data_IF_182447762763
#
_entry.id   IF_182447762763
#
_cell.length_a   1.000
_cell.length_b   1.000
_cell.length_c   1.000
_cell.angle_alpha   90.00
_cell.angle_beta   90.00
_cell.angle_gamma   90.00
#
_symmetry.space_group_name_H-M   'P 1'
#
loop_
_entity.id
_entity.type
_entity.pdbx_description
1 polymer ?
#
# COMPACT_ATOMS: atom_id res chain seq x y z
N UNK A 1 25.59 0.95 -24.49
CA UNK A 1 26.19 2.05 -24.46
C UNK A 1 26.07 2.97 -23.94
N UNK A 2 24.65 3.11 -23.24
CA UNK A 2 23.60 4.41 -22.59
C UNK A 2 23.75 3.57 -21.29
N UNK A 3 23.64 2.84 -21.06
CA UNK A 3 23.48 2.66 -19.56
C UNK A 3 24.48 3.35 -18.19
N UNK A 4 25.93 3.77 -18.96
CA UNK A 4 27.20 3.48 -18.36
C UNK A 4 27.05 5.26 -17.49
N UNK A 5 25.51 5.78 -18.05
CA UNK A 5 26.12 7.13 -17.53
C UNK A 5 25.15 7.67 -17.03
N UNK A 6 24.23 6.75 -16.69
CA UNK A 6 23.49 6.86 -15.32
C UNK A 6 23.88 6.58 -13.97
N UNK A 7 25.05 6.05 -13.95
CA UNK A 7 26.09 5.63 -12.76
C UNK A 7 27.27 7.04 -12.49
N UNK A 8 27.39 7.39 -13.38
CA UNK A 8 28.47 9.07 -13.10
C UNK A 8 28.28 9.55 -12.08
N UNK A 9 28.69 9.82 -10.87
CA UNK A 9 28.66 11.48 -10.60
C UNK A 9 28.85 12.25 -11.55
N UNK A 10 27.62 13.53 -11.28
CA UNK A 10 28.28 14.73 -11.76
C UNK A 10 29.79 15.05 -11.94
N UNK A 11 30.72 15.15 -12.73
CA UNK A 11 31.60 15.89 -12.83
C UNK A 11 32.01 17.45 -12.21
N UNK A 12 31.88 18.00 -10.71
CA UNK A 12 32.28 18.92 -10.88
C UNK A 12 33.63 19.19 -11.47
N UNK A 13 32.88 20.44 -12.22
CA UNK A 13 34.18 21.14 -13.40
C UNK A 13 34.45 22.45 -12.16
N UNK A 14 35.70 22.52 -12.11
CA UNK A 14 36.04 23.67 -10.68
C UNK A 14 36.43 25.44 -12.09
N UNK A 15 35.76 26.27 -11.93
CA UNK A 15 35.58 26.99 -12.62
C UNK A 15 37.14 27.68 -11.64
N UNK A 16 37.84 28.42 -12.59
CA UNK A 16 39.44 28.74 -11.70
C UNK A 16 38.91 29.62 -11.11
N UNK A 17 40.29 30.26 -10.15
CA UNK A 17 40.20 31.63 -8.86
C UNK A 17 39.85 32.83 -9.50
N UNK A 18 38.79 33.32 -9.03
CA UNK A 18 38.47 34.75 -9.21
C UNK A 18 38.73 34.96 -7.53
N UNK A 19 39.59 35.62 -7.52
CA UNK A 19 39.93 36.41 -6.23
C UNK A 19 39.03 37.14 -5.39
N UNK A 20 38.32 36.65 -4.52
CA UNK A 20 37.33 36.97 -3.21
C UNK A 20 38.23 37.58 -2.40
N UNK A 21 37.33 38.91 -2.53
CA UNK A 21 37.23 39.51 -1.15
C UNK A 21 36.75 39.33 0.00
N UNK A 22 37.32 40.03 1.28
CA UNK A 22 36.89 39.73 2.41
C UNK A 22 35.39 39.74 3.28
N UNK A 23 35.04 38.85 3.14
CA UNK A 23 33.58 38.35 3.49
C UNK A 23 32.39 37.81 2.63
N UNK A 24 33.44 37.13 1.13
CA UNK A 24 31.79 35.85 1.02
C UNK A 24 32.17 34.75 1.67
N UNK A 25 30.95 34.18 1.95
CA UNK A 25 30.25 33.05 3.16
C UNK A 25 30.66 32.16 2.15
N UNK A 26 31.49 31.00 2.34
CA UNK A 26 31.59 29.93 1.09
C UNK A 26 30.50 29.34 0.94
N UNK A 27 29.35 29.51 0.77
CA UNK A 27 28.38 28.34 0.34
C UNK A 27 28.64 27.36 -0.60
N UNK A 28 29.94 27.20 -0.91
CA UNK A 28 30.65 25.76 -1.84
C UNK A 28 30.03 24.92 -1.10
N UNK A 29 30.33 24.23 0.20
CA UNK A 29 29.91 22.93 0.47
C UNK A 29 28.49 22.47 0.73
N UNK A 30 27.80 23.69 0.97
CA UNK A 30 26.09 23.80 1.00
C UNK A 30 25.59 23.23 -0.28
N UNK A 31 26.04 24.34 -1.30
CA UNK A 31 25.85 23.72 -2.68
C UNK A 31 25.82 22.12 -3.11
N UNK A 32 27.47 21.81 -2.79
CA UNK A 32 27.56 20.35 -3.18
C UNK A 32 26.73 19.30 -2.68
N UNK A 33 26.18 19.51 -1.25
CA UNK A 33 25.73 18.92 -0.50
C UNK A 33 24.26 18.34 -1.25
N UNK A 34 23.30 19.71 -1.68
CA UNK A 34 22.32 19.70 -2.08
C UNK A 34 22.24 19.24 -3.57
N UNK A 35 23.60 19.21 -4.34
CA UNK A 35 23.31 18.34 -5.43
C UNK A 35 23.34 16.89 -4.99
N UNK A 36 24.88 16.39 -4.13
CA UNK A 36 24.32 15.30 -4.03
C UNK A 36 23.04 14.84 -3.43
N UNK A 37 22.15 15.35 -2.66
CA UNK A 37 21.12 15.28 -2.08
C UNK A 37 20.06 15.13 -3.49
N UNK A 38 20.13 16.06 -4.15
CA UNK A 38 19.05 15.85 -4.75
C UNK A 38 19.54 14.93 -6.39
N UNK A 39 20.55 14.13 -5.98
CA UNK A 39 21.16 13.04 -7.54
C UNK A 39 20.98 11.85 -6.60
N UNK A 40 20.68 11.58 -5.29
CA UNK A 40 20.30 10.20 -5.10
C UNK A 40 19.05 10.46 -4.65
N UNK A 41 18.40 11.38 -4.58
CA UNK A 41 16.89 11.12 -4.70
C UNK A 41 16.31 11.02 -5.90
N UNK A 42 16.46 11.46 -6.82
CA UNK A 42 16.57 11.25 -8.26
C UNK A 42 16.46 9.83 -8.66
N UNK A 43 17.83 9.01 -7.75
CA UNK A 43 18.30 7.97 -8.34
C UNK A 43 16.77 6.77 -7.25
N UNK A 44 16.48 7.29 -5.96
CA UNK A 44 15.96 6.13 -5.30
C UNK A 44 14.54 6.20 -5.88
N UNK A 45 13.81 7.87 -6.19
CA UNK A 45 12.45 8.05 -6.56
C UNK A 45 12.31 7.48 -8.29
N UNK A 46 13.77 7.05 -9.05
CA UNK A 46 13.84 6.43 -10.40
C UNK A 46 13.40 4.38 -9.66
N UNK A 47 14.28 4.23 -9.14
CA UNK A 47 14.14 2.89 -8.60
C UNK A 47 13.28 2.57 -7.80
N UNK A 48 12.49 3.14 -6.95
CA UNK A 48 10.63 3.22 -6.36
C UNK A 48 10.02 3.15 -7.77
N UNK A 49 10.20 4.09 -8.47
CA UNK A 49 9.28 3.62 -10.17
C UNK A 49 9.01 2.32 -10.68
N UNK A 50 10.65 1.88 -10.56
CA UNK A 50 10.87 1.11 -11.32
C UNK A 50 10.39 -0.28 -10.67
N UNK A 51 10.68 -0.41 -9.14
CA UNK A 51 9.74 -1.76 -8.32
C UNK A 51 8.62 -1.72 -8.76
N UNK A 52 7.40 -0.47 -8.39
CA UNK A 52 6.16 -0.25 -8.85
C UNK A 52 6.17 -0.81 -10.23
N UNK A 53 6.63 -0.30 -11.35
CA UNK A 53 6.50 -0.94 -12.72
C UNK A 53 6.80 -2.12 -13.03
N UNK A 54 7.49 -3.27 -12.28
CA UNK A 54 7.70 -4.20 -11.76
C UNK A 54 6.54 -5.37 -11.68
N UNK A 55 5.80 -4.59 -10.14
CA UNK A 55 4.80 -4.87 -9.97
C UNK A 55 3.35 -4.88 -10.40
N UNK A 56 3.24 -3.49 -11.29
CA UNK A 56 2.19 -3.62 -12.28
C UNK A 56 2.05 -4.91 -13.04
N UNK A 57 2.95 -6.10 -13.15
CA UNK A 57 2.53 -6.97 -14.37
C UNK A 57 3.17 -8.20 -13.39
N UNK A 58 4.39 -8.17 -12.53
CA UNK A 58 4.57 -9.56 -11.98
C UNK A 58 3.82 -9.45 -10.39
N UNK A 59 3.85 -10.63 -10.01
CA UNK A 59 3.01 -10.82 -8.55
C UNK A 59 4.13 -10.41 -7.52
N UNK A 60 4.44 -10.13 -6.49
CA UNK A 60 5.43 -10.05 -5.51
C UNK A 60 5.14 -11.47 -4.68
N UNK A 61 6.27 -11.59 -5.14
CA UNK A 61 6.67 -13.47 -4.43
C UNK A 61 6.60 -13.71 -2.73
N UNK A 62 7.04 -12.38 -2.70
CA UNK A 62 7.12 -12.10 -0.95
C UNK A 62 7.25 -10.30 -0.57
N UNK A 63 6.88 -10.40 0.42
CA UNK A 63 6.92 -8.72 1.19
C UNK A 63 7.90 -8.92 2.53
N UNK A 64 7.95 -7.30 3.24
CA UNK A 64 8.59 -7.72 3.95
C UNK A 64 8.41 -7.81 5.39
N UNK A 65 6.80 -7.18 5.07
CA UNK A 65 6.01 -7.82 5.96
C UNK A 65 5.71 -9.32 6.30
N UNK A 66 5.67 -9.93 4.99
CA UNK A 66 5.38 -11.74 5.22
C UNK A 66 6.56 -12.08 5.88
N UNK A 67 7.85 -11.59 5.56
CA UNK A 67 9.24 -12.25 5.90
C UNK A 67 9.48 -12.11 7.77
N UNK A 68 9.22 -10.56 7.91
CA UNK A 68 9.13 -10.31 9.24
C UNK A 68 8.13 -11.35 10.07
N UNK A 69 6.93 -11.47 9.52
CA UNK A 69 6.06 -12.25 10.75
C UNK A 69 6.57 -13.75 10.66
N UNK A 70 6.77 -14.28 9.38
CA UNK A 70 7.36 -15.61 9.48
C UNK A 70 8.36 -15.86 11.08
N UNK A 71 9.14 -15.19 11.62
CA UNK A 71 9.70 -15.27 12.49
C UNK A 71 8.97 -15.20 13.76
N UNK A 72 7.76 -15.10 13.96
CA UNK A 72 6.81 -15.42 15.25
C UNK A 72 5.92 -16.04 14.64
N UNK A 73 5.56 -16.80 13.57
CA UNK A 73 4.26 -17.34 13.15
C UNK A 73 4.31 -18.16 12.09
N UNK A 74 3.83 -19.32 12.19
CA UNK A 74 4.57 -20.19 11.21
C UNK A 74 3.11 -19.68 10.00
N UNK A 75 3.34 -19.16 8.75
CA UNK A 75 2.84 -18.79 7.69
C UNK A 75 2.47 -19.95 6.60
N UNK A 76 1.17 -19.55 6.80
CA UNK A 76 0.15 -20.74 5.84
C UNK A 76 0.79 -20.40 4.62
N UNK A 77 0.07 -21.45 4.02
CA UNK A 77 0.54 -21.65 2.30
C UNK A 77 -0.10 -20.91 1.79
N UNK A 78 0.64 -19.72 0.90
CA UNK A 78 0.26 -18.53 0.14
C UNK A 78 -0.27 -18.85 -1.34
N UNK A 79 -1.19 -18.70 -2.15
CA UNK A 79 -1.61 -19.44 -2.96
C UNK A 79 -1.75 -17.78 -3.98
N UNK A 80 -1.47 -17.06 -4.70
CA UNK A 80 -1.71 -15.64 -5.48
C UNK A 80 -3.65 -16.51 -6.29
N UNK A 81 -4.16 -15.28 -5.77
CA UNK A 81 -6.00 -15.24 -6.55
C UNK A 81 -5.80 -14.00 -7.64
N UNK A 82 -6.09 -14.33 -8.47
CA UNK A 82 -6.31 -13.01 -9.71
C UNK A 82 -7.73 -12.80 -9.20
N UNK A 83 -7.58 -10.94 -9.54
CA UNK A 83 -8.99 -10.50 -9.01
C UNK A 83 -10.62 -11.19 -9.20
N UNK A 84 -10.03 -11.53 -10.24
CA UNK A 84 -11.77 -12.34 -11.39
C UNK A 84 -11.70 -13.56 -10.69
N UNK A 85 -11.14 -14.04 -9.76
CA UNK A 85 -11.27 -15.16 -9.38
C UNK A 85 -11.40 -15.23 -7.24
N UNK A 86 -11.56 -13.68 -6.95
CA UNK A 86 -12.11 -13.31 -6.08
C UNK A 86 -13.65 -12.89 -6.07
N UNK A 87 -14.31 -13.72 -5.19
CA UNK A 87 -15.81 -13.22 -5.06
C UNK A 87 -16.12 -11.65 -5.30
N UNK A 88 -17.29 -11.03 -6.04
CA UNK A 88 -17.22 -9.47 -5.90
C UNK A 88 -17.65 -9.27 -4.93
N UNK A 89 -18.57 -10.15 -3.75
CA UNK A 89 -18.46 -9.18 -2.68
C UNK A 89 -17.80 -9.37 -1.52
N UNK A 90 -16.41 -9.93 -1.78
CA UNK A 90 -15.12 -9.73 -0.94
C UNK A 90 -14.50 -8.35 -1.67
N UNK A 91 -14.35 -8.25 -2.38
CA UNK A 91 -13.75 -6.62 -3.27
C UNK A 91 -14.13 -5.58 -2.60
N UNK A 92 -15.98 -5.54 -2.62
CA UNK A 92 -16.81 -4.97 -1.90
C UNK A 92 -16.74 -4.40 -0.38
N UNK A 93 -16.54 -5.65 0.21
CA UNK A 93 -16.42 -6.03 1.37
C UNK A 93 -15.40 -5.08 1.87
N UNK A 94 -14.52 -5.36 1.68
CA UNK A 94 -12.93 -4.73 1.50
C UNK A 94 -12.62 -3.34 1.34
N UNK A 95 -13.60 -2.61 0.40
CA UNK A 95 -13.56 -1.35 -0.15
C UNK A 95 -14.47 -0.79 0.91
N UNK A 96 -15.41 -1.18 1.45
CA UNK A 96 -16.78 -0.72 2.33
C UNK A 96 -16.20 -0.43 3.73
N UNK A 97 -15.37 -1.37 4.05
CA UNK A 97 -14.60 -1.52 5.70
C UNK A 97 -13.46 -0.71 5.43
N UNK A 98 -13.00 -0.18 4.60
CA UNK A 98 -11.23 -0.23 4.39
C UNK A 98 -10.75 1.52 3.94
N UNK A 99 -11.67 1.29 2.45
CA UNK A 99 -11.44 2.87 1.89
C UNK A 99 -13.02 3.00 1.08
N UNK A 100 -14.12 3.22 1.82
CA UNK A 100 -15.77 3.18 1.08
C UNK A 100 -15.82 4.50 -0.29
N UNK A 101 -14.55 4.88 -0.68
CA UNK A 101 -14.14 5.83 -1.75
C UNK A 101 -13.38 5.55 -3.03
N UNK A 102 -12.54 4.48 -2.66
CA UNK A 102 -11.56 3.85 -3.56
C UNK A 102 -12.26 3.78 -4.91
N UNK A 103 -12.76 3.95 -5.47
CA UNK A 103 -12.52 4.40 -7.06
C UNK A 103 -12.74 5.65 -7.55
N UNK A 104 -13.21 6.67 -6.56
CA UNK A 104 -13.53 8.14 -6.75
C UNK A 104 -12.29 9.07 -6.13
N UNK A 105 -10.96 8.30 -5.63
CA UNK A 105 -9.81 9.30 -5.48
C UNK A 105 -8.58 8.60 -6.10
N UNK A 106 -7.65 9.50 -5.83
CA UNK A 106 -6.38 8.58 -6.52
C UNK A 106 -5.29 8.89 -5.89
N UNK A 107 -5.30 7.82 -4.70
CA UNK A 107 -4.40 7.43 -3.64
C UNK A 107 -5.19 8.11 -2.58
N UNK A 108 -5.68 9.05 -2.09
CA UNK A 108 -5.62 9.81 -0.78
C UNK A 108 -6.84 10.32 -0.82
N UNK A 109 -7.78 9.74 -0.03
CA UNK A 109 -9.04 10.32 0.44
C UNK A 109 -9.16 11.79 0.54
N UNK A 110 -8.75 12.60 0.25
CA UNK A 110 -9.08 14.40 1.07
C UNK A 110 -10.32 14.39 1.66
N UNK A 111 -11.19 13.66 1.53
CA UNK A 111 -12.48 14.39 2.10
C UNK A 111 -12.43 13.41 3.28
N UNK A 112 -12.38 12.26 3.59
CA UNK A 112 -11.99 11.29 5.18
C UNK A 112 -10.83 11.82 5.54
N UNK A 113 -9.83 12.12 5.47
CA UNK A 113 -8.64 13.08 5.92
C UNK A 113 -9.10 14.43 6.68
N UNK A 114 -9.80 15.02 6.07
CA UNK A 114 -10.72 16.47 6.69
C UNK A 114 -11.52 16.05 7.34
N UNK A 115 -12.37 14.89 7.50
CA UNK A 115 -13.22 14.43 8.37
C UNK A 115 -12.29 14.31 9.78
N UNK A 116 -11.41 13.08 9.46
CA UNK A 116 -10.63 13.14 10.94
C UNK A 116 -10.02 14.14 11.63
N UNK A 117 -9.35 15.11 11.15
CA UNK A 117 -8.57 16.02 11.25
C UNK A 117 -9.64 17.04 11.94
N UNK A 118 -10.78 17.16 11.38
CA UNK A 118 -11.98 17.98 12.30
C UNK A 118 -12.72 17.68 13.29
N UNK A 119 -12.70 16.26 13.25
CA UNK A 119 -12.95 15.70 14.19
C UNK A 119 -12.44 15.03 15.89
N UNK A 120 -11.22 15.64 15.16
CA UNK A 120 -9.87 15.00 16.82
C UNK A 120 -9.76 13.44 16.64
N UNK A 121 -10.31 12.55 15.55
CA UNK A 121 -10.46 11.38 15.88
C UNK A 121 -9.29 10.56 15.61
N UNK A 122 -8.86 9.76 16.68
CA UNK A 122 -8.01 8.49 16.05
C UNK A 122 -8.15 7.70 15.03
N UNK A 123 -9.37 8.13 14.58
CA UNK A 123 -9.77 6.81 13.72
C UNK A 123 -8.18 7.35 12.21
N UNK A 124 -7.97 5.99 11.84
CA UNK A 124 -7.16 5.96 10.43
C UNK A 124 -7.45 6.42 9.31
N UNK A 125 -7.18 7.14 8.56
CA UNK A 125 -7.55 8.01 7.66
C UNK A 125 -6.67 7.49 6.15
N UNK A 126 -6.28 5.46 6.33
CA UNK A 126 -4.96 5.24 5.13
C UNK A 126 -6.03 4.72 4.01
N UNK A 127 -6.04 4.98 3.16
CA UNK A 127 -6.18 4.21 1.48
C UNK A 127 -6.28 3.03 1.84
N UNK A 128 -6.76 2.16 0.91
CA UNK A 128 -5.80 1.18 0.35
C UNK A 128 -4.93 0.78 -0.31
N UNK A 129 -4.54 1.64 -1.15
CA UNK A 129 -3.31 1.96 -2.21
C UNK A 129 -2.05 2.27 -0.93
N UNK A 130 -2.67 3.61 0.08
CA UNK A 130 -1.30 3.79 1.09
C UNK A 130 -1.03 1.88 1.61
N UNK A 131 -2.16 1.19 2.19
CA UNK A 131 -2.06 0.11 2.72
C UNK A 131 -1.09 -0.93 1.90
N UNK A 132 -1.38 -1.02 0.87
CA UNK A 132 -0.42 -1.43 -0.36
C UNK A 132 0.66 -1.33 -0.05
N UNK A 133 1.51 0.23 -0.33
CA UNK A 133 2.41 0.42 -0.74
C UNK A 133 2.82 0.13 1.02
N UNK A 134 2.73 0.25 2.05
CA UNK A 134 3.17 0.15 3.20
C UNK A 134 2.99 -1.54 3.10
N UNK A 135 2.82 -2.83 2.52
CA UNK A 135 2.33 -4.03 2.74
C UNK A 135 3.93 -4.43 2.33
N UNK A 136 3.86 -4.16 1.13
CA UNK A 136 4.92 -4.47 -0.28
C UNK A 136 5.88 -3.68 -0.35
N UNK A 137 6.10 -2.31 -0.15
CA UNK A 137 7.32 -2.03 -0.01
C UNK A 137 8.14 -1.23 1.34
N UNK A 138 7.25 -1.32 2.27
CA UNK A 138 7.86 -0.82 3.33
C UNK A 138 7.61 -1.68 4.45
N UNK A 139 8.02 -1.64 5.61
CA UNK A 139 7.73 -2.62 7.01
C UNK A 139 6.64 -1.82 7.64
N UNK A 140 6.50 -2.61 8.73
CA UNK A 140 5.83 -2.57 9.95
C UNK A 140 5.87 -1.80 11.15
N UNK A 141 5.02 -1.02 11.96
CA UNK A 141 5.14 -0.23 12.79
C UNK A 141 5.00 1.07 12.46
N UNK A 142 5.08 2.07 13.46
CA UNK A 142 4.55 3.61 13.33
C UNK A 142 5.73 3.96 13.35
N UNK A 143 5.91 4.79 12.33
CA UNK A 143 7.15 5.91 12.33
C UNK A 143 7.08 6.71 10.89
N UNK A 144 7.82 8.23 11.49
CA UNK A 144 7.67 9.37 10.29
C UNK A 144 8.07 8.62 8.91
N UNK A 145 9.57 8.08 9.06
CA UNK A 145 10.30 7.87 7.89
C UNK A 145 9.47 6.99 6.69
N UNK A 146 8.89 5.66 7.86
CA UNK A 146 7.74 5.22 6.74
C UNK A 146 6.81 5.77 5.90
N UNK A 147 6.45 6.91 7.19
CA UNK A 147 4.70 7.02 6.34
C UNK A 147 5.25 8.32 5.44
N UNK A 148 6.03 8.91 5.33
CA UNK A 148 6.47 9.82 4.37
C UNK A 148 6.91 8.70 3.17
N UNK A 149 7.73 7.90 3.43
CA UNK A 149 8.00 6.55 2.17
C UNK A 149 6.41 6.15 1.42
N UNK A 150 5.76 6.17 2.42
CA UNK A 150 3.99 5.36 2.15
C UNK A 150 3.41 6.46 1.20
N UNK A 151 3.74 8.15 1.57
CA UNK A 151 2.93 9.43 0.93
C UNK A 151 3.83 9.31 -0.72
N UNK A 152 5.19 8.94 -0.82
CA UNK A 152 5.63 8.51 -2.42
C UNK A 152 4.96 7.55 -2.74
N UNK A 153 5.18 6.29 -2.11
CA UNK A 153 4.75 5.45 -3.22
C UNK A 153 3.11 5.59 -3.57
N UNK A 154 2.24 5.96 -2.62
CA UNK A 154 0.99 5.89 -3.10
C UNK A 154 0.75 6.99 -4.57
N UNK A 155 1.32 7.62 -4.88
CA UNK A 155 1.01 8.61 -6.22
C UNK A 155 1.71 7.87 -7.39
N UNK A 156 2.53 6.68 -7.15
CA UNK A 156 3.46 5.79 -8.00
C UNK A 156 2.74 4.87 -8.54
N UNK A 157 2.15 4.41 -7.72
CA UNK A 157 1.11 2.74 -7.36
C UNK A 157 -0.38 3.68 -8.04
N UNK A 158 -0.62 4.51 -7.80
CA UNK A 158 -1.62 4.74 -8.65
C UNK A 158 -1.73 5.44 -10.25
N UNK A 159 -0.17 5.82 -10.66
CA UNK A 159 0.08 6.29 -11.71
C UNK A 159 0.27 5.28 -12.63
N UNK A 160 0.67 3.97 -12.06
CA UNK A 160 1.11 2.84 -12.59
C UNK A 160 0.35 1.56 -12.73
N UNK A 161 -0.73 1.58 -11.72
CA UNK A 161 -1.29 0.21 -11.52
C UNK A 161 -2.97 0.96 -11.52
N UNK A 162 -3.39 -0.16 -12.32
CA UNK A 162 -4.91 0.22 -12.24
C UNK A 162 -5.80 -0.03 -10.73
N UNK A 163 -6.86 0.24 -10.22
CA UNK A 163 -7.99 -0.01 -9.10
C UNK A 163 -7.71 -1.32 -8.55
N UNK A 164 -8.42 -2.04 -10.08
CA UNK A 164 -8.39 -3.90 -9.78
C UNK A 164 -7.34 -4.52 -9.55
N UNK A 165 -5.61 -4.02 -9.86
CA UNK A 165 -4.29 -4.33 -9.75
C UNK A 165 -3.88 -4.03 -8.00
N UNK A 166 -4.33 -2.54 -7.51
CA UNK A 166 -4.08 -2.22 -6.78
C UNK A 166 -4.41 -3.06 -5.66
N UNK A 167 -5.96 -3.51 -5.96
CA UNK A 167 -6.62 -4.18 -4.50
C UNK A 167 -6.58 -5.78 -4.39
N UNK A 168 -6.38 -6.28 -6.17
CA UNK A 168 -6.08 -7.57 -6.20
C UNK A 168 -4.69 -7.77 -5.00
N UNK A 169 -3.50 -6.57 -5.49
CA UNK A 169 -2.09 -7.26 -4.68
C UNK A 169 -2.20 -6.68 -2.91
N UNK A 170 -3.39 -5.72 -2.98
CA UNK A 170 -3.50 -5.86 -1.85
C UNK A 170 -4.12 -7.08 -0.79
N UNK A 171 -5.35 -7.48 -1.43
CA UNK A 171 -6.05 -8.94 -1.09
C UNK A 171 -5.31 -10.13 -0.91
N UNK A 172 -3.63 -10.15 -1.84
CA UNK A 172 -2.88 -10.85 -1.85
C UNK A 172 -1.57 -11.09 -0.77
N UNK A 173 -1.72 -9.66 -0.31
CA UNK A 173 -0.62 -9.38 0.30
C UNK A 173 -1.19 -8.87 2.15
N UNK A 174 -2.20 -8.97 2.60
CA UNK A 174 -2.84 -8.37 3.81
C UNK A 174 -2.78 -9.44 4.70
N UNK A 175 -2.80 -9.31 5.77
CA UNK A 175 -2.50 -10.47 6.77
C UNK A 175 -4.39 -10.38 7.36
N UNK A 176 -4.76 -11.60 7.44
CA UNK A 176 -6.14 -12.15 7.90
C UNK A 176 -6.28 -12.70 9.17
N UNK A 177 -4.83 -13.10 9.84
CA UNK A 177 -5.18 -14.05 11.20
C UNK A 177 -3.70 -13.70 11.22
N UNK A 178 -3.05 -14.64 12.50
CA UNK A 178 -1.98 -14.77 12.51
C UNK A 178 -1.10 -15.86 11.35
N UNK A 179 0.31 -15.00 11.38
CA UNK A 179 0.86 -15.90 9.85
C UNK A 179 -0.11 -16.44 8.33
N UNK A 180 -1.54 -16.13 8.68
CA UNK A 180 -2.11 -16.18 7.31
C UNK A 180 -2.62 -14.66 6.35
N UNK A 181 -1.95 -15.08 5.70
CA UNK A 181 -1.59 -13.69 4.32
C UNK A 181 -2.19 -14.58 2.78
N UNK A 182 -3.03 -13.55 2.68
CA UNK A 182 -3.47 -13.34 1.35
C UNK A 182 -4.94 -14.15 1.39
N UNK A 183 -6.08 -13.60 0.71
CA UNK A 183 -7.33 -13.99 0.67
C UNK A 183 -7.48 -15.18 0.10
N UNK A 184 -6.88 -15.74 -0.50
CA UNK A 184 -6.67 -17.78 -1.11
C UNK A 184 -6.15 -18.63 -0.09
N UNK A 185 -5.31 -18.04 1.35
CA UNK A 185 -4.81 -18.72 2.65
C UNK A 185 -6.32 -18.41 3.76
N UNK A 186 -6.81 -16.89 3.75
CA UNK A 186 -8.02 -16.96 4.78
C UNK A 186 -9.17 -17.38 4.09
N UNK A 187 -9.53 -17.81 2.99
CA UNK A 187 -10.65 -18.46 2.70
C UNK A 187 -10.93 -20.34 2.78
N UNK A 188 -9.37 -20.52 2.59
CA UNK A 188 -9.42 -22.12 2.90
C UNK A 188 -9.05 -22.16 4.25
N UNK A 189 -8.50 -21.44 4.80
CA UNK A 189 -8.33 -21.68 6.56
C UNK A 189 -9.43 -21.44 7.78
N UNK A 190 -10.05 -20.35 7.26
CA UNK A 190 -10.68 -20.45 8.06
C UNK A 190 -12.57 -20.55 7.59
N UNK A 191 -12.75 -21.04 6.03
CA UNK A 191 -14.05 -21.43 5.75
C UNK A 191 -13.85 -22.80 4.73
N UNK A 192 -12.89 -23.37 4.84
CA UNK A 192 -12.39 -24.39 3.69
C UNK A 192 -13.15 -23.99 2.31
N UNK A 193 -12.88 -22.95 1.80
CA UNK A 193 -13.75 -22.18 0.60
C UNK A 193 -12.54 -21.82 0.14
N UNK A 194 -12.76 -21.83 -1.55
CA UNK A 194 -11.93 -20.71 -2.84
C UNK A 194 -12.73 -19.70 -2.57
N UNK A 195 -11.67 -18.09 -2.63
CA UNK A 195 -11.87 -17.05 -2.87
C UNK A 195 -13.26 -16.94 -3.71
N UNK A 196 -12.82 -17.13 -4.81
CA UNK A 196 -14.64 -16.93 -5.47
C UNK A 196 -16.02 -17.56 -5.05
N UNK A 197 -15.63 -18.43 -3.83
CA UNK A 197 -17.30 -18.91 -3.42
C UNK A 197 -17.63 -18.32 -1.98
N UNK A 198 -16.80 -17.26 -1.60
CA UNK A 198 -17.24 -16.53 -0.59
C UNK A 198 -18.61 -16.34 -0.64
N UNK A 199 -19.24 -15.99 0.34
CA UNK A 199 -20.66 -15.65 0.08
C UNK A 199 -20.36 -13.84 1.26
N UNK A 200 -21.26 -13.27 1.11
CA UNK A 200 -21.44 -11.86 1.53
C UNK A 200 -21.03 -11.96 3.19
N UNK A 201 -21.55 -13.01 4.09
CA UNK A 201 -21.29 -12.73 5.29
C UNK A 201 -19.93 -13.29 5.48
N UNK A 202 -19.17 -14.44 5.00
CA UNK A 202 -18.02 -15.04 5.12
C UNK A 202 -16.79 -13.59 4.67
N UNK A 203 -17.43 -12.65 3.70
CA UNK A 203 -16.31 -12.10 2.80
C UNK A 203 -16.80 -10.38 3.97
N UNK A 204 -17.43 -10.32 4.47
CA UNK A 204 -17.97 -8.60 5.63
C UNK A 204 -16.56 -9.24 7.08
N UNK A 205 -17.05 -10.53 7.28
CA UNK A 205 -15.86 -11.11 8.50
C UNK A 205 -14.69 -11.05 8.00
N UNK A 206 -13.96 -11.31 7.06
CA UNK A 206 -13.05 -11.35 6.63
C UNK A 206 -12.24 -10.12 6.79
N UNK A 207 -13.27 -8.94 5.95
CA UNK A 207 -12.74 -7.75 6.01
C UNK A 207 -12.90 -6.84 7.46
N UNK A 208 -13.61 -7.48 7.93
CA UNK A 208 -14.53 -6.48 9.48
C UNK A 208 -12.67 -6.92 10.53
N UNK A 209 -11.92 -8.49 10.19
CA UNK A 209 -10.62 -8.13 11.15
C UNK A 209 -9.16 -7.58 10.38
N UNK A 210 -8.75 -6.77 9.20
CA UNK A 210 -8.16 -6.35 8.56
C UNK A 210 -7.26 -5.34 9.31
N UNK A 211 -7.41 -4.64 10.16
CA UNK A 211 -7.34 -3.57 11.36
C UNK A 211 -6.69 -4.24 12.22
N UNK A 212 -6.95 -5.74 12.54
CA UNK A 212 -5.68 -5.88 14.24
C UNK A 212 -6.64 -7.69 13.92
N UNK A 213 -5.91 -8.20 12.82
CA UNK A 213 -5.96 -9.64 12.27
C UNK A 213 -5.45 -10.54 13.16
N UNK A 214 -4.27 -10.33 13.92
CA UNK A 214 -3.61 -11.52 15.38
C UNK A 214 -4.55 -11.29 16.43
N UNK A 215 -5.71 -9.86 16.32
CA UNK A 215 -6.84 -10.10 18.02
C UNK A 215 -8.47 -10.69 17.38
N UNK A 216 -8.44 -10.58 16.39
CA UNK A 216 -10.09 -10.44 15.53
C UNK A 216 -10.61 -11.72 15.05
N UNK A 217 -11.03 -12.50 15.33
CA UNK A 217 -11.56 -13.63 14.87
C UNK A 217 -12.97 -13.64 13.79
N UNK A 218 -12.21 -14.22 12.21
CA UNK A 218 -13.82 -14.16 11.55
C UNK A 218 -14.89 -14.56 11.65
N UNK A 219 -14.82 -15.82 12.23
CA UNK A 219 -15.45 -17.16 12.79
C UNK A 219 -16.83 -16.52 13.48
N UNK A 220 -16.77 -15.67 14.19
CA UNK A 220 -17.40 -14.66 15.25
C UNK A 220 -17.93 -13.51 14.23
N UNK A 221 -19.45 -13.17 13.78
CA UNK A 221 -20.24 -12.20 13.64
C UNK A 221 -20.02 -11.37 14.54
N UNK A 222 -19.18 -9.87 14.28
CA UNK A 222 -19.80 -8.26 14.81
C UNK A 222 -20.43 -7.58 14.62
N UNK A 223 -20.60 -6.33 15.25
CA UNK A 223 -21.33 -5.73 14.50
C UNK A 223 -20.63 -4.46 13.44
N UNK A 224 -19.35 -4.07 13.36
CA UNK A 224 -18.33 -3.86 12.34
C UNK A 224 -18.46 -5.28 11.32
N UNK A 225 -19.07 -6.36 11.12
CA UNK A 225 -19.32 -7.46 9.72
C UNK A 225 -20.44 -7.60 9.61
N UNK A 226 -21.41 -6.78 10.25
CA UNK A 226 -22.99 -6.60 9.88
C UNK A 226 -22.65 -4.80 8.99
N UNK A 227 -21.79 -4.08 9.99
CA UNK A 227 -21.95 -2.96 8.90
C UNK A 227 -21.13 -2.43 7.44
N UNK A 228 -20.29 -3.62 7.65
CA UNK A 228 -19.73 -3.71 6.27
C UNK A 228 -20.66 -4.75 5.21
N UNK A 229 -21.15 -5.57 5.87
CA UNK A 229 -21.90 -6.11 5.01
C UNK A 229 -22.87 -5.68 4.31
N UNK A 230 -23.53 -4.35 4.84
CA UNK A 230 -24.34 -3.59 4.69
C UNK A 230 -23.84 -2.43 3.75
N UNK A 231 -22.90 -1.83 4.30
CA UNK A 231 -21.85 -1.07 3.27
C UNK A 231 -21.43 -1.65 1.87
N UNK A 232 -21.00 -3.09 1.69
CA UNK A 232 -20.39 -3.28 0.29
C UNK A 232 -22.10 -3.58 -0.44
N UNK A 233 -23.20 -3.67 0.17
CA UNK A 233 -24.33 -3.82 -0.48
C UNK A 233 -24.63 -2.35 -1.09
N UNK A 234 -24.24 -1.13 -0.23
CA UNK A 234 -24.73 0.02 -0.61
C UNK A 234 -23.88 0.37 -1.86
N UNK A 235 -22.49 0.34 -2.10
CA UNK A 235 -21.61 0.66 -2.53
C UNK A 235 -21.70 -0.11 -3.70
N UNK A 236 -22.03 -1.12 -3.49
CA UNK A 236 -22.92 -1.81 -5.01
C UNK A 236 -23.76 -1.66 -6.28
N UNK A 237 -24.57 -0.67 -5.07
CA UNK A 237 -25.76 0.32 -5.96
C UNK A 237 -25.77 1.52 -6.05
N UNK A 238 -25.07 1.92 -5.49
CA UNK A 238 -24.72 3.50 -5.53
C UNK A 238 -23.34 3.73 -6.86
N UNK A 239 -22.87 2.62 -7.42
CA UNK A 239 -21.76 3.18 -8.61
C UNK A 239 -20.41 3.31 -8.08
N UNK A 240 -20.05 3.42 -6.27
CA UNK A 240 -19.00 3.25 -5.87
C UNK A 240 -18.01 2.52 -6.06
N UNK A 241 -18.57 1.47 -6.34
CA UNK A 241 -17.85 -0.10 -6.67
C UNK A 241 -16.92 -0.36 -7.98
N UNK A 242 -17.93 0.72 -9.04
CA UNK A 242 -17.21 -0.16 -10.54
C UNK A 242 -16.06 0.41 -11.39
N UNK A 243 -15.33 0.60 -10.38
CA UNK A 243 -13.18 0.30 -10.88
C UNK A 243 -13.43 -1.44 -10.53
N UNK A 244 -14.05 -2.26 -9.93
CA UNK A 244 -13.44 -3.30 -9.34
C UNK A 244 -14.21 -4.25 -10.08
#
# INVERSE_FOLDING_TARGET
>A
MFLRSLFRPPATEMPADAAAGPGAVRWRPLRRVLIWLRWFGLRALALMAVLVAIYALVNPPTTWTIVAASRSDPISTRDWVDIGDIAPVMRRSVVAAEDANFCLHWGFDMSEIRKVVASGSSRGASTITQQTAKNVFLWQGRSWPRKLLETIYTPLIEALWSKQRILEVYLNVAEFGPGIFGIGAAAREFYGVTPAQLTARQAARLAAVLPAPKSRDPNRASARSRAIADGAATIARDGRADCL
#
